data_IF_906947784730
#
_entry.id   IF_906947784730
#
_cell.length_a   1.000
_cell.length_b   1.000
_cell.length_c   1.000
_cell.angle_alpha   90.00
_cell.angle_beta   90.00
_cell.angle_gamma   90.00
#
_symmetry.space_group_name_H-M   'P 1'
#
loop_
_entity.id
_entity.type
_entity.pdbx_description
1 polymer ?
#
# COMPACT_ATOMS: atom_id res chain seq x y z
N UNK A 1 -20.24 57.71 47.45
CA UNK A 1 -21.01 57.53 46.87
C UNK A 1 -20.94 55.85 46.50
N UNK A 2 -21.72 55.26 47.56
CA UNK A 2 -23.35 54.96 46.82
C UNK A 2 -23.24 53.47 45.74
N UNK A 3 -22.96 52.45 46.55
CA UNK A 3 -24.27 51.74 45.93
C UNK A 3 -24.61 50.95 44.81
N UNK A 4 -25.16 49.81 44.85
CA UNK A 4 -25.79 48.62 45.10
C UNK A 4 -25.92 47.37 44.15
N UNK A 5 -25.98 46.32 45.02
CA UNK A 5 -26.96 45.03 44.94
C UNK A 5 -26.95 44.56 44.13
N UNK A 6 -26.84 43.29 43.86
CA UNK A 6 -27.67 41.47 43.98
C UNK A 6 -28.95 41.59 42.75
N UNK A 7 -28.71 40.02 42.56
CA UNK A 7 -29.79 39.35 42.25
C UNK A 7 -30.12 38.68 41.02
N UNK A 8 -29.70 37.68 40.36
CA UNK A 8 -31.27 36.06 40.64
C UNK A 8 -31.61 36.26 39.31
N UNK A 9 -31.30 34.89 38.93
CA UNK A 9 -32.39 34.25 37.95
C UNK A 9 -33.57 34.42 37.32
N UNK A 10 -34.06 33.91 35.78
CA UNK A 10 -35.12 33.80 35.34
C UNK A 10 -35.02 33.37 33.61
N UNK A 11 -35.22 31.73 33.79
CA UNK A 11 -35.57 31.34 32.42
C UNK A 11 -36.81 31.74 32.17
N UNK A 12 -37.01 32.22 30.31
CA UNK A 12 -38.49 31.67 29.87
C UNK A 12 -38.16 31.38 28.88
N UNK A 13 -38.46 30.13 28.63
CA UNK A 13 -39.25 29.84 27.16
C UNK A 13 -40.13 30.08 26.30
N UNK A 14 -39.92 30.31 25.28
CA UNK A 14 -40.76 30.80 24.44
C UNK A 14 -40.67 29.96 23.35
N UNK A 15 -41.48 29.26 22.62
CA UNK A 15 -41.45 27.71 21.92
C UNK A 15 -42.64 28.80 20.78
N UNK A 16 -42.06 28.81 19.41
CA UNK A 16 -42.28 28.51 18.63
C UNK A 16 -41.55 27.40 17.26
N UNK A 17 -42.90 26.48 17.21
CA UNK A 17 -43.17 25.88 16.25
C UNK A 17 -43.22 26.26 14.83
N UNK A 18 -41.98 25.55 14.63
CA UNK A 18 -41.92 25.71 13.13
C UNK A 18 -41.72 23.88 12.27
N UNK A 19 -43.43 23.96 11.50
CA UNK A 19 -43.05 22.89 10.08
C UNK A 19 -42.36 22.87 9.91
N UNK A 20 -41.48 22.13 9.33
CA UNK A 20 -40.46 21.99 8.33
C UNK A 20 -40.89 20.87 7.37
N UNK A 21 -41.69 21.02 6.21
CA UNK A 21 -41.93 20.01 5.95
C UNK A 21 -40.82 19.30 5.23
N UNK A 22 -40.83 17.53 4.88
CA UNK A 22 -40.37 17.01 4.75
C UNK A 22 -40.57 16.68 3.09
N UNK A 23 -39.83 17.41 2.32
CA UNK A 23 -39.69 17.13 0.87
C UNK A 23 -38.49 15.90 1.26
N UNK A 24 -38.53 14.37 0.40
CA UNK A 24 -37.63 13.45 0.16
C UNK A 24 -36.61 14.43 -0.60
N UNK A 25 -35.18 14.63 0.05
CA UNK A 25 -34.30 15.19 -0.55
C UNK A 25 -33.23 13.48 -1.05
N UNK A 26 -34.10 13.43 -2.73
CA UNK A 26 -33.31 12.43 -3.12
C UNK A 26 -31.61 13.12 -3.00
N UNK A 27 -31.02 12.25 -1.90
CA UNK A 27 -29.17 12.80 -2.04
C UNK A 27 -28.45 12.97 -3.47
N UNK A 28 -28.53 13.81 -3.97
CA UNK A 28 -27.48 14.04 -4.91
C UNK A 28 -25.78 13.57 -4.61
N UNK A 29 -25.66 12.70 -5.29
CA UNK A 29 -24.15 12.52 -4.72
C UNK A 29 -23.37 13.42 -4.46
N UNK A 30 -22.56 14.18 -4.02
CA UNK A 30 -21.48 14.71 -4.11
C UNK A 30 -20.86 14.94 -5.37
N UNK A 31 -20.46 15.34 -6.74
CA UNK A 31 -20.04 14.97 -7.55
C UNK A 31 -18.14 14.68 -7.05
N UNK A 32 -17.76 13.92 -7.08
CA UNK A 32 -16.55 13.79 -7.13
C UNK A 32 -15.73 15.21 -7.71
N UNK A 33 -14.59 15.72 -7.40
CA UNK A 33 -14.32 17.00 -7.53
C UNK A 33 -13.75 16.66 -8.99
N UNK A 34 -14.24 17.31 -10.38
CA UNK A 34 -14.10 17.44 -11.64
C UNK A 34 -12.65 17.70 -11.47
N UNK A 35 -11.87 16.91 -12.44
CA UNK A 35 -10.83 17.45 -12.62
C UNK A 35 -10.69 18.28 -13.36
N UNK A 36 -9.70 19.43 -13.69
CA UNK A 36 -10.07 20.34 -14.38
C UNK A 36 -9.30 20.37 -15.78
N UNK A 37 -10.33 20.38 -16.36
CA UNK A 37 -10.33 20.33 -18.31
C UNK A 37 -10.26 22.07 -18.87
N UNK A 38 -9.15 22.71 -19.08
CA UNK A 38 -9.36 23.82 -20.10
C UNK A 38 -10.09 23.83 -21.33
N UNK A 39 -11.44 24.50 -20.71
CA UNK A 39 -12.70 24.15 -22.27
C UNK A 39 -11.97 24.87 -23.31
N UNK A 40 -10.98 25.42 -23.23
CA UNK A 40 -10.20 26.01 -24.78
C UNK A 40 -9.36 25.10 -25.25
N UNK A 41 -8.86 24.37 -24.57
CA UNK A 41 -7.79 23.45 -25.28
C UNK A 41 -8.16 22.06 -25.88
N UNK A 42 -7.57 21.90 -27.35
CA UNK A 42 -8.04 20.75 -28.39
C UNK A 42 -7.83 19.75 -27.64
N UNK A 43 -7.35 19.13 -26.77
CA UNK A 43 -7.37 18.09 -26.10
C UNK A 43 -9.49 17.76 -25.29
N UNK A 44 -9.64 19.29 -24.51
CA UNK A 44 -10.68 19.06 -24.02
C UNK A 44 -12.01 18.78 -25.35
N UNK A 45 -12.11 19.33 -26.54
CA UNK A 45 -12.67 19.39 -27.91
C UNK A 45 -12.62 17.56 -27.70
N UNK A 46 -11.66 17.16 -28.38
CA UNK A 46 -11.15 16.20 -28.54
C UNK A 46 -12.16 14.97 -27.30
N UNK A 47 -12.12 15.00 -26.03
CA UNK A 47 -12.50 14.37 -25.24
C UNK A 47 -14.38 14.41 -25.51
N UNK A 48 -14.95 16.00 -25.57
CA UNK A 48 -15.87 16.04 -25.48
C UNK A 48 -16.67 15.41 -26.95
N UNK A 49 -16.24 14.41 -27.88
CA UNK A 49 -16.87 13.89 -29.34
C UNK A 49 -16.83 12.85 -28.77
N UNK A 50 -16.56 12.44 -28.07
CA UNK A 50 -17.35 10.60 -26.93
C UNK A 50 -16.20 10.61 -25.80
N UNK A 51 -16.89 11.08 -24.99
CA UNK A 51 -16.58 10.72 -23.43
C UNK A 51 -16.80 9.47 -22.95
N UNK A 52 -17.13 8.94 -23.84
CA UNK A 52 -17.48 6.99 -23.09
C UNK A 52 -16.08 6.51 -23.67
N UNK A 53 -15.88 6.73 -24.87
CA UNK A 53 -14.84 5.71 -25.35
C UNK A 53 -13.46 6.43 -24.90
N UNK A 54 -13.11 7.10 -24.30
CA UNK A 54 -11.98 7.99 -23.87
C UNK A 54 -11.70 7.99 -21.92
N UNK A 55 -13.01 8.13 -21.74
CA UNK A 55 -13.04 7.92 -19.96
C UNK A 55 -12.62 9.04 -19.45
N UNK A 56 -13.39 9.20 -18.02
CA UNK A 56 -13.41 10.36 -17.37
C UNK A 56 -11.43 10.99 -16.84
N UNK A 57 -11.35 12.25 -16.86
CA UNK A 57 -9.85 13.06 -16.55
C UNK A 57 -9.85 12.47 -15.36
N UNK A 58 -8.44 11.70 -15.29
CA UNK A 58 -7.68 11.56 -14.56
C UNK A 58 -6.40 12.22 -14.00
N UNK A 59 -6.30 13.13 -14.64
CA UNK A 59 -4.96 14.49 -14.15
C UNK A 59 -5.06 15.50 -15.05
N UNK A 60 -4.82 17.02 -14.26
CA UNK A 60 -5.02 18.05 -15.28
C UNK A 60 -4.06 18.30 -16.39
N UNK A 61 -4.67 18.77 -17.11
CA UNK A 61 -3.65 18.92 -18.86
C UNK A 61 -2.17 19.31 -18.26
N UNK A 62 -1.02 18.46 -18.70
CA UNK A 62 0.48 19.22 -18.46
C UNK A 62 0.56 19.41 -19.69
N UNK A 63 1.14 20.74 -20.08
CA UNK A 63 1.92 20.91 -20.73
C UNK A 63 3.63 21.63 -20.61
N UNK A 64 4.25 20.88 -22.07
CA UNK A 64 5.77 20.99 -21.67
C UNK A 64 6.36 21.81 -22.97
N UNK A 65 7.11 22.85 -22.70
CA UNK A 65 7.65 24.03 -23.87
C UNK A 65 8.15 23.24 -24.58
N UNK A 66 7.60 23.61 -25.73
CA UNK A 66 8.42 22.78 -27.01
C UNK A 66 7.59 21.14 -27.66
N UNK A 67 7.26 20.28 -26.61
CA UNK A 67 7.02 18.89 -27.11
C UNK A 67 5.55 18.77 -27.02
N UNK A 68 4.69 19.97 -26.23
CA UNK A 68 2.94 20.10 -26.59
C UNK A 68 2.92 19.76 -25.35
N UNK A 69 1.06 19.35 -25.22
CA UNK A 69 0.31 19.14 -23.92
C UNK A 69 0.03 17.35 -24.10
N UNK A 70 -0.31 17.02 -22.46
CA UNK A 70 -0.93 15.92 -22.82
C UNK A 70 -1.96 16.20 -21.24
N UNK A 71 -3.49 14.84 -21.89
CA UNK A 71 -4.19 14.62 -20.48
C UNK A 71 -4.27 13.49 -20.17
N UNK A 72 -4.23 12.54 -18.98
CA UNK A 72 -4.82 10.86 -18.71
C UNK A 72 -6.30 11.13 -18.75
N UNK A 73 -6.68 10.12 -19.14
CA UNK A 73 -8.11 10.12 -18.64
C UNK A 73 -8.27 8.01 -18.70
N UNK A 74 -9.03 7.55 -17.83
CA UNK A 74 -10.13 5.92 -17.25
C UNK A 74 -9.13 5.23 -18.44
N UNK A 75 -9.66 5.55 -19.87
CA UNK A 75 -9.13 4.83 -21.22
C UNK A 75 -8.62 4.92 -22.69
N UNK A 76 -7.72 6.57 -21.79
CA UNK A 76 -6.83 6.96 -23.13
C UNK A 76 -6.03 8.16 -22.82
N UNK A 77 -5.25 8.28 -23.57
CA UNK A 77 -4.41 9.78 -23.25
C UNK A 77 -4.34 10.36 -24.68
N UNK A 78 -4.78 11.57 -24.39
CA UNK A 78 -4.58 12.39 -24.94
C UNK A 78 -3.69 13.79 -25.23
N UNK A 79 -3.25 13.81 -26.65
CA UNK A 79 -2.11 14.85 -26.41
C UNK A 79 -2.09 15.82 -27.48
N UNK A 80 -1.90 17.00 -27.27
CA UNK A 80 -1.82 18.33 -28.16
C UNK A 80 -0.36 18.65 -28.51
N UNK A 81 0.17 18.42 -30.12
CA UNK A 81 1.64 18.62 -30.50
C UNK A 81 1.16 19.98 -31.85
N UNK A 82 1.86 20.74 -31.46
CA UNK A 82 2.29 21.98 -32.52
C UNK A 82 1.96 21.77 -33.89
N UNK A 83 2.65 20.46 -34.43
CA UNK A 83 3.06 20.12 -35.44
C UNK A 83 2.46 18.59 -35.86
N UNK A 84 1.76 18.02 -34.50
CA UNK A 84 1.29 16.62 -34.54
C UNK A 84 -0.62 17.08 -34.66
N UNK A 85 -1.17 18.05 -33.91
CA UNK A 85 -2.28 18.19 -33.49
C UNK A 85 -3.21 17.59 -32.48
N UNK A 86 -3.89 17.43 -31.95
CA UNK A 86 -4.83 16.74 -31.05
C UNK A 86 -4.87 15.10 -31.46
N UNK A 87 -4.51 14.02 -30.52
CA UNK A 87 -4.23 12.95 -31.06
C UNK A 87 -4.81 12.21 -30.00
N UNK A 88 -5.36 11.21 -29.67
CA UNK A 88 -5.18 10.11 -28.62
C UNK A 88 -5.29 8.49 -28.67
N UNK A 89 -4.28 8.04 -28.27
CA UNK A 89 -4.81 6.62 -27.80
C UNK A 89 -5.36 6.18 -26.86
N UNK A 90 -6.17 4.78 -27.25
CA UNK A 90 -7.57 4.23 -26.80
C UNK A 90 -6.93 2.57 -25.89
N UNK A 91 -7.49 2.69 -24.69
CA UNK A 91 -6.78 1.82 -24.28
C UNK A 91 -6.25 2.13 -22.74
N UNK A 92 -6.51 1.61 -21.78
CA UNK A 92 -6.32 1.88 -20.47
C UNK A 92 -4.44 1.30 -20.36
N UNK A 93 -4.11 0.08 -20.47
CA UNK A 93 -3.16 -0.48 -20.62
C UNK A 93 -2.14 0.28 -21.61
N UNK A 94 -2.56 0.99 -22.79
CA UNK A 94 -1.87 1.71 -23.73
C UNK A 94 -1.29 2.92 -23.42
N UNK A 95 -2.25 3.51 -22.44
CA UNK A 95 -1.98 5.04 -21.70
C UNK A 95 -1.02 5.14 -20.46
N UNK A 96 -1.21 3.74 -19.88
CA UNK A 96 -0.14 3.59 -19.27
C UNK A 96 1.03 3.08 -19.55
N UNK A 97 1.14 2.80 -20.40
CA UNK A 97 2.79 1.93 -21.52
C UNK A 97 3.00 3.67 -22.08
N UNK A 98 2.62 4.58 -22.44
CA UNK A 98 2.98 5.67 -23.42
C UNK A 98 3.57 6.69 -21.95
N UNK A 99 2.72 6.61 -20.82
CA UNK A 99 3.18 7.48 -19.56
C UNK A 99 4.50 6.59 -18.83
N UNK A 100 4.73 5.09 -18.97
CA UNK A 100 5.68 4.41 -18.36
C UNK A 100 7.00 4.75 -19.50
N UNK A 101 6.75 5.43 -20.87
CA UNK A 101 7.77 5.99 -21.70
C UNK A 101 7.97 7.38 -21.82
N UNK A 102 7.45 7.89 -20.48
CA UNK A 102 8.03 8.99 -20.24
C UNK A 102 7.31 10.38 -20.71
N UNK A 103 6.19 10.10 -21.34
CA UNK A 103 4.82 10.88 -21.58
C UNK A 103 5.58 11.97 -22.19
N UNK A 104 4.56 13.31 -22.22
CA UNK A 104 4.65 14.58 -23.41
C UNK A 104 6.41 14.86 -22.82
N UNK A 105 6.51 14.62 -21.69
CA UNK A 105 8.19 15.15 -21.18
C UNK A 105 9.43 14.62 -22.15
N UNK A 106 9.12 12.99 -22.30
CA UNK A 106 10.31 12.25 -22.91
C UNK A 106 10.05 12.16 -24.31
N UNK A 107 8.82 11.19 -24.52
CA UNK A 107 8.57 11.11 -25.73
C UNK A 107 7.96 11.62 -27.05
N UNK A 108 7.66 12.67 -26.23
CA UNK A 108 6.53 13.96 -26.91
C UNK A 108 4.96 13.31 -26.97
N UNK A 109 4.66 14.35 -27.86
CA UNK A 109 3.09 14.26 -28.44
C UNK A 109 2.75 13.00 -29.60
N UNK A 110 1.90 12.64 -29.38
CA UNK A 110 0.90 11.46 -30.89
C UNK A 110 1.22 11.70 -32.13
N UNK A 111 1.75 11.33 -33.05
CA UNK A 111 1.62 11.42 -34.18
C UNK A 111 0.24 10.88 -34.85
N UNK A 112 -0.33 9.76 -34.18
CA UNK A 112 -1.79 9.26 -34.26
C UNK A 112 -2.24 8.26 -33.23
N UNK A 113 -3.03 7.01 -33.14
CA UNK A 113 -3.53 5.85 -32.70
C UNK A 113 -2.49 4.94 -32.44
N UNK A 114 -2.59 3.56 -31.86
CA UNK A 114 -1.68 2.86 -31.66
C UNK A 114 -2.04 2.07 -33.75
N UNK A 115 -0.44 1.29 -34.09
CA UNK A 115 -0.54 0.44 -34.81
C UNK A 115 0.31 -0.89 -34.54
N UNK A 116 -0.23 -1.65 -35.24
CA UNK A 116 0.66 -3.12 -34.97
C UNK A 116 2.26 -2.89 -36.35
N UNK A 117 3.11 -2.52 -35.47
CA UNK A 117 4.31 -3.17 -35.98
C UNK A 117 5.06 -4.07 -36.41
N UNK A 118 5.20 -4.52 -37.29
CA UNK A 118 5.72 -5.94 -37.76
C UNK A 118 6.88 -6.72 -36.99
N UNK A 119 7.89 -5.85 -35.98
CA UNK A 119 8.63 -6.22 -35.11
C UNK A 119 8.73 -5.93 -33.71
N UNK A 120 7.69 -4.98 -33.31
CA UNK A 120 7.40 -4.49 -32.12
C UNK A 120 5.83 -4.78 -31.59
N UNK A 121 5.06 -4.84 -32.71
CA UNK A 121 3.71 -5.45 -31.89
C UNK A 121 2.75 -4.10 -31.55
N UNK A 122 1.39 -3.56 -30.95
CA UNK A 122 1.06 -2.62 -31.16
C UNK A 122 2.14 -1.36 -30.58
N UNK A 123 2.23 -0.34 -30.90
CA UNK A 123 2.99 0.43 -30.98
C UNK A 123 2.18 2.01 -32.13
N UNK A 124 2.83 3.47 -31.51
CA UNK A 124 2.69 4.53 -31.42
C UNK A 124 3.70 5.43 -31.74
N UNK A 125 3.75 6.19 -32.54
CA UNK A 125 4.96 7.26 -33.08
C UNK A 125 4.70 8.71 -32.11
N UNK A 126 5.83 9.08 -31.00
CA UNK A 126 5.29 10.51 -31.12
C UNK A 126 6.60 11.39 -31.66
N UNK A 127 6.53 12.77 -31.19
CA UNK A 127 7.17 13.73 -31.90
C UNK A 127 7.33 14.38 -30.49
N UNK A 128 8.30 15.10 -30.09
CA UNK A 128 9.10 15.65 -28.99
C UNK A 128 9.01 17.32 -29.15
N UNK A 129 8.59 17.67 -30.57
CA UNK A 129 9.45 18.73 -31.26
C UNK A 129 10.76 18.75 -32.05
N UNK A 130 11.85 17.83 -31.71
CA UNK A 130 12.90 17.84 -32.26
C UNK A 130 13.11 16.03 -32.82
N UNK A 131 12.38 15.31 -32.20
CA UNK A 131 12.98 13.74 -32.25
C UNK A 131 11.58 13.17 -32.41
N UNK A 132 11.57 11.99 -33.30
CA UNK A 132 10.43 11.19 -33.15
C UNK A 132 10.68 9.78 -32.43
N UNK A 133 9.56 9.14 -31.65
CA UNK A 133 10.59 8.22 -31.06
C UNK A 133 8.65 7.11 -31.59
N UNK A 134 9.31 5.86 -31.45
CA UNK A 134 8.48 4.67 -31.67
C UNK A 134 8.36 3.89 -30.23
N UNK A 135 7.39 4.32 -29.62
CA UNK A 135 6.87 3.71 -28.41
C UNK A 135 6.26 2.61 -28.96
N UNK A 136 6.40 1.27 -27.60
CA UNK A 136 5.44 -0.10 -27.73
C UNK A 136 4.58 0.28 -26.60
N UNK A 137 3.49 0.27 -26.78
CA UNK A 137 2.50 0.26 -26.41
C UNK A 137 1.85 -1.00 -25.65
N UNK A 138 2.28 -2.24 -26.25
CA UNK A 138 1.09 -3.65 -26.07
C UNK A 138 1.64 -4.49 -26.64
N UNK A 139 1.04 -5.82 -26.55
CA UNK A 139 1.31 -7.09 -27.03
C UNK A 139 2.68 -7.55 -26.87
N UNK A 140 2.95 -8.89 -26.95
CA UNK A 140 3.90 -10.16 -26.39
C UNK A 140 5.55 -9.38 -27.51
N UNK A 141 5.90 -8.80 -28.26
CA UNK A 141 6.96 -8.80 -29.06
C UNK A 141 8.13 -7.89 -28.54
N UNK A 142 7.71 -7.18 -27.53
CA UNK A 142 8.26 -6.34 -26.57
C UNK A 142 7.53 -6.07 -25.46
N UNK A 143 8.47 -5.18 -24.58
CA UNK A 143 7.91 -4.68 -23.41
C UNK A 143 7.05 -3.76 -23.50
N UNK A 144 5.93 -3.31 -23.05
CA UNK A 144 4.98 -2.10 -23.14
C UNK A 144 5.98 -1.08 -22.48
N UNK A 145 5.95 0.22 -22.65
CA UNK A 145 6.35 1.47 -22.38
C UNK A 145 7.98 1.63 -22.59
N UNK A 146 8.33 0.93 -23.45
CA UNK A 146 10.03 0.43 -24.09
C UNK A 146 9.91 1.67 -25.29
N UNK A 147 10.77 2.29 -25.04
CA UNK A 147 10.69 3.75 -26.25
C UNK A 147 12.39 3.46 -27.16
N UNK A 148 12.67 3.93 -28.66
CA UNK A 148 13.41 4.35 -28.75
C UNK A 148 13.20 5.67 -29.50
N UNK A 149 14.45 6.28 -29.92
CA UNK A 149 14.74 7.55 -30.56
C UNK A 149 15.12 6.98 -31.90
N UNK A 150 13.87 7.10 -33.18
CA UNK A 150 14.12 6.93 -34.77
C UNK A 150 15.38 7.63 -35.17
N UNK A 151 16.30 8.65 -34.39
CA UNK A 151 17.43 9.06 -35.00
C UNK A 151 18.48 8.82 -34.56
N UNK A 152 18.46 8.18 -33.09
CA UNK A 152 19.79 8.40 -32.11
C UNK A 152 20.71 7.29 -33.06
N UNK A 153 21.67 7.00 -32.46
CA UNK A 153 22.42 5.95 -33.23
C UNK A 153 22.17 4.32 -32.87
N UNK A 154 21.67 4.06 -31.56
CA UNK A 154 20.88 2.71 -31.71
C UNK A 154 19.05 2.74 -32.53
N UNK A 155 18.54 3.94 -32.40
CA UNK A 155 17.22 3.73 -33.75
C UNK A 155 17.55 3.56 -35.04
N UNK A 156 18.57 3.63 -35.64
CA UNK A 156 19.09 4.00 -36.85
C UNK A 156 19.71 2.57 -37.09
N UNK A 157 20.20 2.20 -36.26
CA UNK A 157 21.17 0.33 -36.13
C UNK A 157 19.93 -0.24 -36.03
N UNK A 158 18.76 -0.05 -35.20
CA UNK A 158 17.71 -1.05 -35.04
C UNK A 158 17.08 -1.08 -36.46
N UNK A 159 16.37 0.33 -36.69
CA UNK A 159 15.92 0.48 -38.22
C UNK A 159 16.54 -0.82 -39.50
N UNK A 160 18.17 -0.70 -39.23
CA UNK A 160 19.18 -1.48 -40.33
C UNK A 160 18.73 -2.84 -40.29
N UNK A 161 19.08 -3.44 -38.98
CA UNK A 161 19.24 -4.28 -38.12
C UNK A 161 17.39 -5.15 -38.30
N UNK A 162 16.60 -4.66 -38.12
CA UNK A 162 15.45 -5.16 -37.54
C UNK A 162 14.61 -6.04 -38.67
N UNK A 163 14.80 -5.68 -39.81
CA UNK A 163 14.54 -6.86 -40.60
C UNK A 163 15.56 -8.42 -40.61
N UNK A 164 16.16 -8.59 -40.75
CA UNK A 164 17.29 -9.90 -40.02
C UNK A 164 16.69 -10.39 -39.17
N UNK A 165 17.15 -9.53 -38.25
CA UNK A 165 16.61 -9.89 -36.43
C UNK A 165 15.59 -10.12 -36.20
N UNK A 166 14.14 -10.34 -37.37
CA UNK A 166 13.06 -10.24 -37.02
C UNK A 166 12.50 -9.77 -35.58
N UNK A 167 13.30 -9.04 -34.75
CA UNK A 167 12.87 -8.01 -33.38
C UNK A 167 12.56 -7.36 -33.11
N UNK A 168 11.85 -6.17 -31.74
CA UNK A 168 11.82 -5.11 -31.53
C UNK A 168 13.26 -5.08 -30.52
N UNK A 169 13.60 -3.50 -30.71
CA UNK A 169 14.91 -3.10 -30.09
C UNK A 169 14.75 -2.86 -28.86
N UNK A 170 13.54 -3.48 -27.97
CA UNK A 170 14.13 -3.92 -26.45
C UNK A 170 13.29 -5.91 -26.41
N UNK A 171 13.12 -6.24 -27.11
CA UNK A 171 12.81 -7.32 -27.76
C UNK A 171 12.86 -8.30 -25.87
N UNK A 172 11.52 -8.77 -25.90
CA UNK A 172 11.37 -9.92 -24.94
C UNK A 172 12.59 -10.60 -25.10
N UNK A 173 13.13 -11.01 -23.98
CA UNK A 173 13.79 -12.55 -24.18
C UNK A 173 13.29 -13.56 -25.04
N UNK A 174 13.53 -14.26 -25.85
CA UNK A 174 12.82 -15.20 -26.33
C UNK A 174 12.53 -16.93 -25.47
N UNK A 175 10.82 -17.11 -25.01
CA UNK A 175 10.96 -18.23 -24.22
C UNK A 175 11.77 -19.81 -24.81
N UNK A 176 12.63 -19.28 -25.64
CA UNK A 176 13.86 -20.67 -25.93
C UNK A 176 14.32 -21.09 -25.25
N UNK A 177 14.68 -20.66 -23.59
CA UNK A 177 15.74 -20.73 -22.75
C UNK A 177 15.02 -20.91 -21.44
N UNK A 178 13.83 -20.92 -21.30
CA UNK A 178 13.02 -21.51 -19.92
C UNK A 178 13.98 -22.68 -19.07
N UNK A 179 14.25 -23.67 -19.95
CA UNK A 179 15.23 -24.54 -19.30
C UNK A 179 16.64 -24.15 -18.66
N UNK A 180 17.26 -23.32 -19.33
CA UNK A 180 18.66 -22.81 -18.94
C UNK A 180 18.23 -21.50 -17.60
N UNK A 181 17.37 -20.88 -18.19
CA UNK A 181 17.12 -20.27 -16.88
C UNK A 181 16.40 -20.50 -15.42
N UNK A 182 15.67 -21.43 -15.54
CA UNK A 182 15.56 -22.47 -14.74
C UNK A 182 16.47 -23.18 -13.71
N UNK A 183 18.07 -23.86 -14.70
CA UNK A 183 19.09 -23.91 -14.45
C UNK A 183 19.56 -22.47 -13.44
N UNK A 184 19.76 -21.70 -14.09
CA UNK A 184 20.21 -20.36 -13.35
C UNK A 184 19.77 -20.15 -12.34
N UNK A 185 18.36 -19.99 -12.00
CA UNK A 185 17.50 -19.73 -10.69
C UNK A 185 17.82 -20.78 -10.02
N UNK A 186 17.66 -21.87 -10.52
CA UNK A 186 18.38 -23.45 -9.59
C UNK A 186 19.77 -23.15 -8.89
N UNK A 187 21.09 -22.78 -9.31
CA UNK A 187 21.99 -22.76 -9.05
C UNK A 187 22.06 -21.98 -7.78
N UNK A 188 21.01 -20.23 -8.21
CA UNK A 188 21.36 -19.24 -7.15
C UNK A 188 20.49 -19.73 -6.07
N UNK A 189 19.28 -20.24 -5.83
CA UNK A 189 18.85 -20.63 -4.90
C UNK A 189 19.82 -21.58 -4.06
N UNK A 190 20.30 -23.08 -4.67
CA UNK A 190 20.97 -23.67 -3.80
C UNK A 190 22.49 -23.28 -3.24
N UNK A 191 22.93 -21.94 -3.76
CA UNK A 191 24.02 -21.22 -3.41
C UNK A 191 23.85 -20.08 -2.33
N UNK A 192 22.48 -19.96 -2.42
CA UNK A 192 21.53 -19.18 -1.38
C UNK A 192 20.55 -19.50 -0.01
N UNK A 193 20.26 -20.67 -0.63
CA UNK A 193 19.58 -21.63 0.41
C UNK A 193 19.79 -22.97 0.40
N UNK A 194 20.11 -23.77 1.42
CA UNK A 194 20.18 -25.13 1.65
C UNK A 194 19.27 -26.46 1.69
N UNK A 195 18.72 -26.21 0.16
CA UNK A 195 16.99 -26.64 0.22
C UNK A 195 17.72 -27.53 -1.41
N UNK A 196 16.68 -28.57 -1.31
CA UNK A 196 16.45 -30.16 -1.91
C UNK A 196 15.61 -29.68 -3.25
N UNK A 197 15.64 -28.70 -3.87
CA UNK A 197 14.53 -27.68 -4.80
C UNK A 197 14.73 -28.16 -5.78
N UNK A 198 14.27 -28.78 -7.06
CA UNK A 198 14.29 -28.78 -8.34
C UNK A 198 13.62 -27.80 -9.75
N UNK A 199 13.98 -28.37 -11.26
CA UNK A 199 13.50 -27.13 -11.84
C UNK A 199 12.09 -27.33 -11.97
N UNK A 200 11.32 -28.28 -11.67
CA UNK A 200 9.94 -28.56 -11.47
C UNK A 200 9.07 -28.19 -10.25
N UNK A 201 9.96 -27.59 -9.27
CA UNK A 201 9.03 -26.72 -8.59
C UNK A 201 9.26 -24.94 -8.79
N UNK A 202 9.71 -24.79 -9.78
CA UNK A 202 10.06 -23.17 -10.19
C UNK A 202 8.73 -22.89 -11.08
N UNK A 203 7.66 -22.39 -10.60
CA UNK A 203 6.71 -21.99 -11.26
C UNK A 203 7.12 -20.49 -11.63
N UNK A 204 6.68 -20.58 -13.44
CA UNK A 204 6.97 -19.46 -14.12
C UNK A 204 6.05 -18.88 -15.01
N UNK A 205 6.23 -17.11 -14.11
CA UNK A 205 4.60 -16.46 -14.40
C UNK A 205 5.19 -15.85 -15.90
N UNK A 206 4.15 -15.46 -16.49
CA UNK A 206 4.05 -15.01 -17.91
C UNK A 206 5.46 -14.72 -19.06
N UNK A 207 5.50 -15.92 -18.84
CA UNK A 207 7.44 -16.16 -19.08
C UNK A 207 8.46 -15.18 -18.41
N UNK A 208 7.93 -14.58 -17.33
CA UNK A 208 9.19 -13.43 -16.55
C UNK A 208 9.72 -13.78 -15.66
N UNK A 209 9.05 -14.63 -14.72
CA UNK A 209 8.87 -14.34 -13.33
C UNK A 209 8.98 -15.77 -13.29
N UNK A 210 10.05 -16.43 -12.51
CA UNK A 210 10.68 -17.21 -11.97
C UNK A 210 10.39 -17.57 -10.63
N UNK A 211 9.62 -18.53 -9.83
CA UNK A 211 9.63 -17.92 -8.26
C UNK A 211 9.60 -19.73 -7.72
N UNK A 212 9.85 -20.02 -6.95
CA UNK A 212 10.59 -21.20 -6.42
C UNK A 212 9.96 -20.68 -4.69
N UNK A 213 9.66 -21.84 -3.66
CA UNK A 213 9.38 -21.76 -2.63
C UNK A 213 10.53 -22.42 -1.70
N UNK A 214 11.42 -21.25 -0.89
CA UNK A 214 12.54 -21.48 -0.40
C UNK A 214 12.56 -21.39 1.05
N UNK A 215 12.92 -22.49 1.96
CA UNK A 215 13.55 -22.64 3.37
C UNK A 215 12.40 -22.36 4.10
N UNK A 216 12.65 -21.94 5.54
CA UNK A 216 11.70 -21.81 6.81
C UNK A 216 10.49 -20.81 6.24
N UNK A 217 9.34 -21.04 7.00
CA UNK A 217 8.32 -19.86 6.95
C UNK A 217 7.60 -19.56 5.81
N UNK A 218 7.63 -20.06 4.91
CA UNK A 218 6.91 -20.13 3.14
C UNK A 218 7.28 -18.75 2.84
N UNK A 219 8.51 -18.12 2.53
CA UNK A 219 9.40 -17.29 1.69
C UNK A 219 8.86 -18.52 0.36
N UNK A 220 9.53 -17.47 -0.64
CA UNK A 220 9.46 -17.19 -2.45
C UNK A 220 10.88 -16.58 -2.99
N UNK A 221 11.39 -17.38 -2.99
CA UNK A 221 12.66 -16.58 -3.91
C UNK A 221 12.01 -16.31 -5.43
N UNK A 222 11.70 -15.22 -6.50
CA UNK A 222 11.21 -14.40 -7.00
C UNK A 222 12.72 -13.81 -8.05
N UNK A 223 12.73 -14.68 -9.16
CA UNK A 223 13.75 -14.21 -10.50
C UNK A 223 12.78 -13.24 -11.40
N UNK A 224 13.25 -11.82 -11.05
CA UNK A 224 12.48 -11.24 -13.02
C UNK A 224 13.89 -11.56 -14.16
N UNK A 225 13.70 -11.85 -14.91
CA UNK A 225 14.58 -12.59 -16.43
C UNK A 225 14.50 -11.02 -17.11
N UNK A 226 13.55 -10.28 -16.72
CA UNK A 226 14.11 -9.13 -17.68
C UNK A 226 14.81 -8.34 -17.81
N UNK A 227 15.05 -8.14 -15.99
CA UNK A 227 15.82 -6.47 -15.57
C UNK A 227 17.16 -8.08 -15.38
N UNK A 228 17.06 -8.66 -14.38
CA UNK A 228 17.86 -9.39 -14.32
C UNK A 228 18.45 -9.66 -12.48
N UNK A 229 17.18 -9.19 -11.89
CA UNK A 229 17.06 -9.02 -10.63
C UNK A 229 16.44 -10.22 -10.05
N UNK A 230 16.62 -10.59 -8.74
CA UNK A 230 15.60 -11.91 -8.17
C UNK A 230 15.92 -11.00 -6.86
N UNK A 231 14.84 -11.66 -6.16
CA UNK A 231 13.90 -11.08 -4.48
C UNK A 231 13.95 -12.07 -3.96
N UNK A 232 13.59 -12.00 -2.59
CA UNK A 232 12.68 -13.22 -1.41
C UNK A 232 11.76 -12.37 -0.78
N UNK A 233 10.82 -12.72 -1.12
CA UNK A 233 9.07 -12.27 -1.00
C UNK A 233 8.69 -13.02 0.09
N UNK A 234 7.87 -13.21 0.98
CA UNK A 234 7.01 -13.57 1.93
C UNK A 234 5.52 -14.19 1.05
N UNK A 235 5.47 -15.26 0.73
CA UNK A 235 4.12 -15.93 0.16
C UNK A 235 2.84 -14.79 0.03
N UNK A 236 2.43 -14.29 1.10
CA UNK A 236 1.27 -13.53 0.66
C UNK A 236 1.90 -12.56 -0.32
N UNK A 237 2.35 -11.45 0.02
CA UNK A 237 3.42 -10.56 -0.97
C UNK A 237 3.70 -10.93 -1.86
N UNK A 238 4.47 -12.20 -2.13
CA UNK A 238 4.65 -13.05 -4.03
C UNK A 238 3.42 -13.06 -4.24
N UNK A 239 2.32 -12.90 -3.71
CA UNK A 239 0.82 -13.34 -4.27
C UNK A 239 0.16 -11.84 -5.12
N UNK A 240 0.35 -11.02 -3.75
CA UNK A 240 0.05 -9.50 -4.55
C UNK A 240 1.20 -8.74 -5.47
N UNK A 241 2.18 -9.35 -5.45
CA UNK A 241 3.20 -8.63 -6.32
C UNK A 241 3.31 -8.91 -7.93
N UNK A 242 3.18 -10.48 -7.94
CA UNK A 242 2.19 -10.90 -9.24
C UNK A 242 1.49 -10.39 -10.15
N UNK A 243 0.46 -9.71 -9.48
CA UNK A 243 -1.11 -9.39 -10.12
C UNK A 243 -0.40 -8.11 -10.45
N UNK A 244 0.26 -6.66 -9.58
CA UNK A 244 0.40 -5.76 -10.23
C UNK A 244 2.02 -5.52 -10.02
N UNK A 245 2.98 -5.95 -11.11
CA UNK A 245 4.49 -5.72 -10.51
C UNK A 245 4.81 -3.78 -10.73
N UNK A 246 4.26 -3.92 -11.72
CA UNK A 246 4.26 -1.83 -11.97
C UNK A 246 3.93 -0.88 -10.49
N UNK A 247 2.94 -1.55 -9.60
CA UNK A 247 2.46 -0.93 -8.99
C UNK A 247 3.83 -0.96 -7.81
N UNK A 248 4.60 -1.77 -7.40
CA UNK A 248 5.53 -2.62 -6.69
C UNK A 248 6.72 -2.47 -7.40
N UNK A 249 6.96 -1.80 -8.24
CA UNK A 249 8.21 -1.09 -8.99
C UNK A 249 9.32 -2.51 -9.78
N UNK A 250 10.39 -2.79 -9.51
CA UNK A 250 11.28 -3.57 -9.51
C UNK A 250 12.15 -4.11 -8.65
N UNK A 251 12.31 -5.93 -8.68
CA UNK A 251 13.13 -6.34 -7.70
C UNK A 251 14.28 -5.52 -7.75
N UNK A 252 14.95 -5.37 -6.65
CA UNK A 252 16.58 -4.94 -6.42
C UNK A 252 16.54 -5.69 -5.22
N UNK A 253 18.00 -6.34 -5.41
CA UNK A 253 18.58 -7.16 -4.83
C UNK A 253 20.62 -6.98 -4.85
N UNK A 254 21.09 -6.76 -3.87
CA UNK A 254 22.58 -6.67 -3.74
C UNK A 254 22.71 -7.73 -2.77
N UNK A 255 22.92 -8.90 -3.97
CA UNK A 255 23.89 -9.92 -2.41
C UNK A 255 25.25 -9.30 -2.37
N UNK A 256 25.84 -9.64 -1.15
CA UNK A 256 26.98 -9.36 -0.36
C UNK A 256 27.79 -10.78 -0.74
N UNK A 257 28.98 -10.74 -1.75
CA UNK A 257 29.61 -12.45 -1.57
C UNK A 257 30.07 -12.70 -0.34
N UNK A 258 30.37 -11.88 0.50
CA UNK A 258 31.27 -11.75 1.50
C UNK A 258 30.62 -11.12 3.07
N UNK A 259 29.73 -12.28 3.38
CA UNK A 259 30.24 -12.68 4.72
C UNK A 259 29.14 -12.24 6.01
N UNK A 260 28.12 -13.30 6.30
CA UNK A 260 27.63 -13.26 7.68
C UNK A 260 26.45 -13.51 7.61
N UNK A 261 25.79 -14.54 8.33
CA UNK A 261 23.96 -15.09 8.74
C UNK A 261 23.29 -13.69 8.81
N UNK A 262 23.83 -12.52 8.95
CA UNK A 262 22.67 -11.52 9.20
C UNK A 262 22.15 -10.74 7.99
N UNK A 263 23.36 -11.13 7.07
CA UNK A 263 22.63 -9.93 5.70
C UNK A 263 21.33 -10.58 4.70
N UNK A 264 20.60 -10.13 5.66
CA UNK A 264 18.64 -10.51 5.34
C UNK A 264 19.16 -9.63 3.67
N UNK A 265 18.82 -10.36 2.63
CA UNK A 265 18.18 -9.84 1.60
C UNK A 265 17.28 -9.09 1.12
N UNK A 266 17.21 -7.67 1.44
CA UNK A 266 17.04 -6.49 1.21
C UNK A 266 16.04 -6.90 -0.08
N UNK A 267 14.81 -6.86 -0.25
CA UNK A 267 13.51 -6.68 -1.85
C UNK A 267 12.76 -5.19 -1.38
N UNK A 268 13.60 -4.60 -2.26
CA UNK A 268 12.85 -3.23 -2.78
C UNK A 268 12.19 -3.66 -3.61
N UNK A 269 10.74 -3.22 -3.28
CA UNK A 269 9.52 -3.36 -3.91
C UNK A 269 9.03 -2.31 -4.29
N UNK A 270 9.51 -1.22 -4.30
CA UNK A 270 8.92 0.33 -4.58
C UNK A 270 9.68 1.27 -5.13
N UNK A 271 10.82 0.87 -5.25
CA UNK A 271 11.91 1.60 -6.16
C UNK A 271 11.86 2.25 -7.71
N UNK A 272 12.03 3.58 -7.69
CA UNK A 272 12.93 4.21 -9.04
C UNK A 272 14.40 3.78 -8.94
N UNK A 273 15.00 3.82 -10.09
CA UNK A 273 16.12 3.26 -9.87
C UNK A 273 16.87 4.48 -9.54
N UNK A 274 18.16 4.44 -8.32
CA UNK A 274 19.61 4.47 -8.03
C UNK A 274 19.10 5.47 -7.19
N UNK A 275 18.66 5.25 -5.88
CA UNK A 275 19.75 5.44 -4.80
C UNK A 275 19.19 4.74 -3.32
N UNK A 276 20.33 3.69 -2.65
CA UNK A 276 20.51 2.76 -2.14
C UNK A 276 20.12 3.08 -0.81
N UNK A 277 19.05 3.84 -0.45
CA UNK A 277 18.46 4.42 0.70
C UNK A 277 17.11 3.93 0.91
N UNK A 278 16.17 3.14 0.55
CA UNK A 278 14.88 2.64 1.25
C UNK A 278 14.70 1.01 1.27
N UNK A 279 14.34 0.94 1.99
CA UNK A 279 14.09 -0.74 2.72
C UNK A 279 12.53 -1.15 2.83
N UNK A 280 11.97 -1.83 1.64
CA UNK A 280 10.45 -2.05 2.38
C UNK A 280 10.53 -4.05 2.92
N UNK A 281 10.31 -3.52 4.37
CA UNK A 281 10.07 -5.36 4.39
C UNK A 281 8.57 -5.45 5.21
N UNK A 282 8.64 -6.33 4.35
CA UNK A 282 7.39 -7.34 4.92
C UNK A 282 7.35 -7.99 5.93
N UNK A 283 6.37 -7.73 6.92
CA UNK A 283 6.25 -8.28 8.43
C UNK A 283 4.91 -8.79 8.86
N UNK A 284 4.93 -10.28 9.46
CA UNK A 284 3.99 -11.11 9.63
C UNK A 284 3.91 -11.98 8.81
N UNK A 285 3.27 -13.10 9.71
CA UNK A 285 2.80 -14.22 8.76
C UNK A 285 1.22 -14.32 8.63
N UNK A 286 0.79 -13.37 8.64
CA UNK A 286 -1.01 -13.17 8.50
C UNK A 286 -1.39 -12.08 8.07
N UNK A 287 -0.33 -10.88 7.77
CA UNK A 287 -0.69 -9.33 7.17
C UNK A 287 0.42 -8.95 6.04
N UNK A 288 -0.01 -8.74 5.16
CA UNK A 288 1.10 -7.89 3.72
C UNK A 288 1.34 -6.63 4.12
N UNK A 289 1.67 -6.25 5.16
CA UNK A 289 2.20 -4.76 5.07
C UNK A 289 3.20 -4.84 4.46
N UNK A 290 4.29 -3.29 4.11
CA UNK A 290 5.33 -3.01 3.56
C UNK A 290 5.65 -2.22 4.32
N UNK A 291 6.93 -2.18 5.62
CA UNK A 291 7.45 -0.81 5.88
C UNK A 291 8.58 0.12 5.38
N UNK A 292 8.30 0.96 4.96
CA UNK A 292 9.11 2.48 3.82
C UNK A 292 9.45 2.60 4.82
N UNK A 293 11.19 2.34 4.77
CA UNK A 293 12.31 3.41 5.29
C UNK A 293 13.07 4.16 4.44
N UNK A 294 13.29 5.21 5.07
CA UNK A 294 14.68 6.18 4.14
C UNK A 294 15.61 6.32 4.94
N UNK A 295 16.59 6.58 4.88
CA UNK A 295 18.04 6.75 5.82
C UNK A 295 17.62 8.76 5.59
N UNK A 296 18.04 8.91 7.08
CA UNK A 296 18.30 10.28 7.98
C UNK A 296 19.40 10.06 7.84
N UNK A 297 20.24 11.39 8.25
CA UNK A 297 21.56 11.86 8.58
C UNK A 297 21.05 12.46 9.81
N UNK A 298 21.42 12.59 10.89
CA UNK A 298 20.71 12.89 12.09
C UNK A 298 21.76 14.13 11.68
N UNK A 299 22.03 15.07 12.97
CA UNK A 299 22.21 16.16 13.26
C UNK A 299 24.36 15.99 13.34
N UNK A 300 24.52 14.94 13.79
CA UNK A 300 26.00 13.97 13.89
C UNK A 300 26.08 13.95 12.75
N UNK A 301 25.59 13.50 11.74
CA UNK A 301 26.56 13.48 10.54
C UNK A 301 26.25 11.40 10.72
N UNK A 302 25.70 10.97 11.50
CA UNK A 302 25.39 9.32 11.31
C UNK A 302 24.13 9.56 10.53
N UNK A 303 24.03 7.95 10.15
CA UNK A 303 22.42 7.73 9.50
C UNK A 303 22.06 6.56 9.79
N UNK A 304 20.81 7.10 10.17
CA UNK A 304 19.99 6.53 11.01
C UNK A 304 18.04 6.02 10.21
N UNK A 305 17.78 4.85 10.12
CA UNK A 305 16.83 4.21 9.52
C UNK A 305 15.16 4.80 10.21
N UNK A 306 15.02 6.14 9.45
CA UNK A 306 13.12 6.38 9.50
C UNK A 306 13.02 5.83 8.56
N UNK A 307 11.28 5.42 9.64
CA UNK A 307 9.93 5.03 8.64
C UNK A 307 9.51 6.56 8.16
N UNK A 308 8.80 6.20 6.64
CA UNK A 308 8.53 7.80 6.19
C UNK A 308 7.16 7.69 5.79
N UNK A 309 6.70 6.60 5.30
CA UNK A 309 5.64 6.54 5.31
C UNK A 309 4.91 5.13 5.42
N UNK A 310 4.22 4.42 6.56
CA UNK A 310 4.44 2.79 6.56
C UNK A 310 3.00 2.94 5.25
N UNK A 311 3.17 1.75 4.25
CA UNK A 311 2.45 1.16 3.09
C UNK A 311 2.43 -0.17 3.33
N UNK A 312 0.51 -0.19 3.61
CA UNK A 312 -0.37 -1.41 4.28
C UNK A 312 -0.08 -2.19 2.76
N UNK A 313 0.20 -3.04 2.13
CA UNK A 313 -0.76 -3.85 0.88
C UNK A 313 -1.92 -4.57 1.26
N UNK A 314 -2.42 -3.79 1.87
CA UNK A 314 -3.68 -4.49 2.59
C UNK A 314 -4.76 -5.12 1.15
N UNK A 315 -4.28 -6.54 1.42
CA UNK A 315 -5.07 -7.59 0.45
C UNK A 315 -5.42 -8.57 1.51
N UNK A 316 -6.82 -7.99 2.73
CA UNK A 316 -7.44 -9.02 3.47
C UNK A 316 -7.40 -10.47 2.80
N UNK A 317 -6.66 -11.09 3.28
CA UNK A 317 -7.09 -12.97 2.85
C UNK A 317 -7.91 -12.53 3.59
N UNK A 318 -9.27 -14.06 2.98
CA UNK A 318 -10.36 -14.06 3.81
C UNK A 318 -9.80 -14.81 4.91
N UNK A 319 -10.15 -14.35 6.34
CA UNK A 319 -10.18 -14.73 7.20
C UNK A 319 -11.52 -15.49 7.74
N UNK A 320 -11.37 -16.46 8.34
CA UNK A 320 -12.86 -16.75 9.50
C UNK A 320 -12.31 -16.65 10.95
N UNK A 321 -12.86 -15.27 11.49
CA UNK A 321 -12.85 -15.01 13.00
C UNK A 321 -12.79 -16.22 13.92
N UNK A 322 -11.76 -16.04 14.80
CA UNK A 322 -12.39 -17.27 15.76
C UNK A 322 -13.50 -17.18 16.66
N UNK A 323 -13.95 -18.32 16.88
CA UNK A 323 -15.59 -18.63 17.09
C UNK A 323 -14.56 -18.54 19.10
N UNK A 324 -15.42 -16.92 19.38
CA UNK A 324 -14.72 -16.92 20.76
C UNK A 324 -15.40 -17.98 22.50
N UNK A 325 -16.36 -18.74 22.05
CA UNK A 325 -17.43 -19.48 22.97
C UNK A 325 -16.58 -20.55 22.63
N UNK A 326 -15.24 -21.05 21.74
CA UNK A 326 -14.50 -22.05 21.40
C UNK A 326 -12.89 -22.42 22.03
N UNK A 327 -12.42 -21.05 22.58
CA UNK A 327 -11.51 -20.74 22.89
C UNK A 327 -10.71 -21.59 24.54
N UNK A 328 -9.97 -21.98 23.93
CA UNK A 328 -9.62 -22.67 25.18
C UNK A 328 -8.32 -22.18 26.30
N UNK A 329 -8.42 -21.24 27.19
CA UNK A 329 -8.09 -20.12 27.89
C UNK A 329 -6.89 -20.82 28.09
N UNK A 330 -6.39 -21.69 28.93
CA UNK A 330 -5.35 -22.82 29.20
C UNK A 330 -4.13 -21.99 28.21
N UNK A 331 -4.71 -22.19 27.41
CA UNK A 331 -3.42 -21.96 26.85
C UNK A 331 -2.72 -20.31 25.90
N UNK A 332 -3.89 -19.79 26.74
CA UNK A 332 -3.71 -18.17 26.29
C UNK A 332 -2.49 -17.46 26.86
N UNK A 333 -2.42 -16.59 25.98
CA UNK A 333 -1.06 -15.47 26.51
C UNK A 333 -1.71 -14.87 28.10
N UNK A 334 -0.98 -14.47 29.15
CA UNK A 334 -1.27 -14.04 30.49
C UNK A 334 -0.65 -12.48 30.27
N UNK A 335 -1.11 -11.44 30.77
CA UNK A 335 -0.83 -10.28 31.25
C UNK A 335 -1.15 -9.74 32.14
N UNK A 336 -0.36 -9.36 33.56
CA UNK A 336 -0.78 -8.31 34.53
C UNK A 336 -0.55 -6.61 34.29
N UNK A 337 -0.53 -6.54 33.39
CA UNK A 337 -0.34 -4.92 32.89
C UNK A 337 -2.05 -4.39 32.50
N UNK A 338 -2.57 -5.46 32.44
CA UNK A 338 -3.86 -4.87 31.53
C UNK A 338 -4.77 -4.34 32.91
N UNK A 339 -5.09 -3.06 33.68
CA UNK A 339 -5.83 -3.16 35.04
C UNK A 339 -5.08 -1.21 35.46
N UNK A 340 -5.35 -0.88 36.36
CA UNK A 340 -4.89 -0.15 37.37
C UNK A 340 -3.69 -0.93 38.33
N UNK A 341 -2.69 0.15 38.49
CA UNK A 341 -1.60 -0.39 39.56
C UNK A 341 -2.51 -0.24 41.43
N UNK A 342 -2.13 -2.07 41.14
CA UNK A 342 -2.52 -2.20 42.41
C UNK A 342 -3.83 -3.05 42.12
N UNK A 343 -4.51 -3.33 41.35
CA UNK A 343 -6.03 -4.02 41.10
C UNK A 343 -5.11 -5.34 40.74
N UNK A 344 -5.72 -6.89 41.23
CA UNK A 344 -4.88 -8.09 41.52
C UNK A 344 -5.88 -8.56 39.87
N UNK A 345 -4.78 -9.46 39.37
CA UNK A 345 -5.57 -10.09 38.34
C UNK A 345 -4.70 -9.14 36.81
N UNK A 346 -5.28 -9.96 35.87
CA UNK A 346 -4.81 -9.14 34.68
C UNK A 346 -5.70 -9.64 33.33
N UNK A 347 -5.12 -10.20 32.23
CA UNK A 347 -5.85 -10.43 30.94
C UNK A 347 -4.88 -11.45 30.62
N UNK A 348 -5.86 -12.73 30.45
CA UNK A 348 -5.77 -13.64 28.69
C UNK A 348 -6.03 -13.06 27.77
N UNK A 349 -5.28 -13.50 27.01
CA UNK A 349 -5.49 -12.94 25.36
C UNK A 349 -4.88 -13.82 24.87
N UNK A 350 -5.60 -13.93 23.02
CA UNK A 350 -5.65 -15.15 22.31
C UNK A 350 -5.90 -13.68 20.42
N UNK A 351 -4.59 -14.09 19.66
CA UNK A 351 -4.40 -13.36 18.61
C UNK A 351 -5.16 -14.19 17.42
N UNK A 352 -6.07 -13.39 16.39
CA UNK A 352 -6.28 -14.13 15.05
C UNK A 352 -5.08 -13.54 14.10
N UNK A 353 -5.59 -13.37 12.68
CA UNK A 353 -4.71 -12.41 11.85
C UNK A 353 -5.68 -11.23 11.65
N UNK A 354 -6.44 -10.50 13.16
CA UNK A 354 -7.30 -9.50 12.87
C UNK A 354 -7.48 -8.76 13.97
N UNK A 355 -8.00 -9.65 15.04
CA UNK A 355 -8.01 -9.29 16.01
C UNK A 355 -7.59 -9.90 17.56
N UNK A 356 -7.53 -9.67 18.74
CA UNK A 356 -7.16 -9.83 20.45
C UNK A 356 -8.54 -10.43 20.64
N UNK A 357 -8.57 -11.26 21.10
CA UNK A 357 -10.47 -12.25 21.82
C UNK A 357 -9.74 -12.22 23.49
N UNK A 358 -9.73 -11.48 24.64
CA UNK A 358 -9.82 -11.31 25.64
C UNK A 358 -10.56 -11.02 26.58
N UNK A 359 -10.26 -11.86 27.92
CA UNK A 359 -10.66 -12.20 28.85
C UNK A 359 -9.96 -11.92 30.42
N UNK A 360 -10.39 -11.17 31.22
CA UNK A 360 -10.31 -10.83 32.26
C UNK A 360 -9.60 -12.40 33.17
N UNK A 361 -8.48 -12.30 33.89
CA UNK A 361 -8.02 -13.18 34.69
C UNK A 361 -7.17 -12.64 35.71
N UNK A 362 -7.36 -13.82 36.71
CA UNK A 362 -6.89 -13.60 37.87
C UNK A 362 -5.36 -14.34 37.94
N UNK A 363 -4.47 -14.07 38.90
CA UNK A 363 -3.09 -13.97 39.36
C UNK A 363 -2.31 -14.97 39.10
N UNK A 364 -3.65 -15.96 39.53
CA UNK A 364 -3.22 -17.18 38.84
C UNK A 364 -3.31 -18.17 37.37
N UNK A 365 -3.60 -17.21 36.48
CA UNK A 365 -3.81 -16.96 35.12
C UNK A 365 -5.30 -17.63 34.56
N UNK A 366 -6.30 -17.60 35.22
CA UNK A 366 -7.14 -18.32 35.35
C UNK A 366 -8.58 -17.50 35.22
N UNK A 367 -9.27 -17.12 33.92
CA UNK A 367 -10.33 -16.62 34.09
C UNK A 367 -11.42 -16.24 35.19
N UNK A 368 -11.50 -14.56 35.16
CA UNK A 368 -12.10 -14.60 36.32
C UNK A 368 -13.48 -15.46 36.39
N UNK A 369 -14.08 -15.94 37.71
CA UNK A 369 -15.46 -16.43 37.24
C UNK A 369 -16.21 -15.45 37.35
N UNK A 370 -17.61 -15.76 35.88
CA UNK A 370 -18.27 -14.95 35.39
C UNK A 370 -18.01 -13.61 34.67
N UNK A 371 -16.31 -13.39 34.39
CA UNK A 371 -16.35 -12.82 33.30
C UNK A 371 -16.40 -12.85 31.52
N UNK A 372 -16.38 -12.01 30.67
CA UNK A 372 -16.92 -12.38 29.51
C UNK A 372 -15.45 -12.21 28.87
N UNK A 373 -15.93 -12.71 27.65
CA UNK A 373 -14.45 -12.36 26.51
C UNK A 373 -14.99 -11.35 25.62
N UNK A 374 -14.41 -10.74 25.14
CA UNK A 374 -14.27 -9.67 24.30
C UNK A 374 -13.61 -9.70 22.82
N UNK A 375 -13.87 -9.53 21.67
CA UNK A 375 -13.09 -8.87 20.21
C UNK A 375 -12.88 -7.77 20.63
N UNK A 376 -11.39 -7.35 20.10
CA UNK A 376 -10.79 -6.23 20.10
C UNK A 376 -9.99 -6.33 18.47
N UNK A 377 -10.68 -5.60 17.62
CA UNK A 377 -10.04 -5.34 16.22
C UNK A 377 -8.49 -4.07 16.19
N UNK A 378 -8.93 -3.30 16.82
CA UNK A 378 -7.65 -2.44 17.55
C UNK A 378 -6.69 -3.07 18.29
N UNK A 379 -6.61 -3.89 19.35
CA UNK A 379 -5.37 -4.65 19.65
C UNK A 379 -5.02 -5.76 18.79
N UNK A 380 -6.14 -6.37 18.26
CA UNK A 380 -5.14 -7.08 17.46
C UNK A 380 -4.60 -6.76 15.89
N UNK A 381 -4.95 -5.69 15.44
CA UNK A 381 -4.52 -4.82 13.98
C UNK A 381 -2.80 -4.49 15.07
N UNK A 382 -3.03 -3.50 16.06
CA UNK A 382 -1.72 -2.98 16.36
C UNK A 382 -0.81 -4.66 17.16
N UNK A 383 -1.29 -5.43 17.39
CA UNK A 383 -0.65 -6.76 18.01
C UNK A 383 0.16 -7.18 16.23
N UNK A 384 -0.78 -7.39 15.05
CA UNK A 384 -0.23 -7.40 13.62
C UNK A 384 0.91 -6.92 13.08
N UNK A 385 1.78 -5.72 13.67
CA UNK A 385 2.72 -4.56 13.41
C UNK A 385 3.54 -4.65 14.76
N UNK A 386 3.69 -5.56 15.76
CA UNK A 386 4.96 -5.25 16.72
C UNK A 386 5.65 -6.17 16.41
N UNK A 387 5.74 -7.06 15.25
CA UNK A 387 7.07 -7.42 14.63
C UNK A 387 7.82 -6.57 13.46
N UNK A 388 7.41 -5.03 13.40
CA UNK A 388 7.87 -4.02 12.68
C UNK A 388 8.75 -3.17 13.34
N UNK A 389 9.08 -3.12 14.21
CA UNK A 389 10.15 -2.29 15.09
C UNK A 389 9.89 -1.51 16.21
N UNK A 390 8.64 -1.33 15.55
CA UNK A 390 7.60 -0.11 16.36
C UNK A 390 6.51 -0.65 17.52
N UNK A 391 6.78 0.16 18.70
CA UNK A 391 6.35 0.12 19.84
C UNK A 391 4.90 0.28 19.92
N UNK A 392 4.18 -0.49 19.51
CA UNK A 392 2.77 -0.45 19.24
C UNK A 392 1.57 0.14 20.56
N UNK A 393 0.22 0.17 20.53
CA UNK A 393 -0.48 0.27 21.25
C UNK A 393 -0.86 -1.10 22.08
N UNK A 394 -0.46 -2.25 20.86
CA UNK A 394 -0.98 -3.59 21.87
C UNK A 394 0.28 -3.78 22.39
N UNK A 395 1.17 -3.53 22.47
CA UNK A 395 2.30 -3.68 23.41
C UNK A 395 2.24 -3.05 24.46
N UNK A 396 1.75 -1.66 24.45
CA UNK A 396 1.66 -0.63 25.57
C UNK A 396 0.23 -1.56 26.51
N UNK A 397 -0.60 -2.10 25.82
CA UNK A 397 -1.64 -2.54 26.60
C UNK A 397 -1.36 -3.55 27.79
N UNK A 398 -0.35 -4.68 27.03
CA UNK A 398 0.26 -5.77 27.54
C UNK A 398 1.33 -5.99 28.08
N UNK A 399 2.27 -4.59 28.15
CA UNK A 399 3.36 -4.75 28.50
C UNK A 399 3.69 -3.38 29.47
N UNK A 400 2.52 -2.16 29.25
CA UNK A 400 2.86 -1.10 29.96
C UNK A 400 3.80 -0.16 28.78
N UNK A 401 4.18 0.86 29.30
CA UNK A 401 5.05 2.00 28.66
C UNK A 401 6.75 1.11 28.33
N UNK A 402 7.24 1.69 27.88
CA UNK A 402 9.06 1.56 28.08
C UNK A 402 9.59 1.32 29.22
N UNK A 403 8.88 1.27 29.89
CA UNK A 403 10.15 1.09 31.14
C UNK A 403 8.87 0.09 32.04
N UNK A 404 8.42 -0.13 31.76
CA UNK A 404 7.31 -1.12 32.71
C UNK A 404 6.25 -0.82 33.27
N UNK A 405 6.16 0.73 33.55
CA UNK A 405 4.98 1.51 33.43
C UNK A 405 3.62 1.41 33.11
N UNK A 406 2.80 1.28 34.29
CA UNK A 406 1.25 1.65 33.41
C UNK A 406 1.00 2.93 32.51
N UNK A 407 0.94 2.60 30.69
CA UNK A 407 0.46 3.76 30.05
C UNK A 407 -0.96 4.14 29.88
N UNK A 408 -1.26 5.12 29.74
CA UNK A 408 -3.10 5.25 29.53
C UNK A 408 -3.65 4.08 28.50
N UNK A 409 -2.90 3.07 27.81
CA UNK A 409 -3.10 2.33 27.27
C UNK A 409 -3.44 0.92 28.17
N UNK A 410 -2.82 0.66 28.98
CA UNK A 410 -2.51 -0.44 29.93
C UNK A 410 -3.73 -0.20 30.79
N UNK A 411 -3.63 0.76 31.40
CA UNK A 411 -4.87 1.50 32.35
C UNK A 411 -6.18 1.85 31.95
N UNK A 412 -6.92 1.12 30.96
CA UNK A 412 -7.63 0.90 30.35
C UNK A 412 -8.61 -0.28 30.84
N UNK A 413 -7.35 -1.11 31.55
CA UNK A 413 -8.08 -2.57 31.90
C UNK A 413 -8.39 -3.78 30.51
N UNK A 414 -9.71 -4.28 31.05
CA UNK A 414 -10.19 -5.60 29.58
C UNK A 414 -11.45 -4.89 28.78
N UNK A 415 -11.04 -5.48 27.63
CA UNK A 415 -12.49 -4.76 27.28
C UNK A 415 -13.89 -5.17 28.10
N UNK A 416 -14.62 -4.47 28.38
CA UNK A 416 -16.30 -4.90 28.75
C UNK A 416 -17.50 -5.17 27.84
N UNK A 417 -17.37 -4.56 26.80
CA UNK A 417 -18.98 -4.67 25.73
C UNK A 417 -18.27 -4.83 24.39
N UNK A 418 -18.86 -5.16 23.39
CA UNK A 418 -18.31 -5.37 22.37
C UNK A 418 -18.28 -3.70 21.29
N UNK A 419 -17.26 -4.07 20.52
CA UNK A 419 -16.98 -2.88 19.80
C UNK A 419 -18.04 -2.39 18.65
N UNK A 420 -18.19 -1.63 18.69
CA UNK A 420 -19.51 -0.46 17.60
C UNK A 420 -18.51 0.35 16.53
N UNK A 421 -19.07 0.10 15.43
CA UNK A 421 -18.53 1.13 14.32
C UNK A 421 -19.54 1.90 14.03
N UNK A 422 -18.53 3.36 14.01
CA UNK A 422 -19.14 4.65 13.92
C UNK A 422 -18.48 5.59 12.49
N UNK A 423 -19.51 6.10 11.93
CA UNK A 423 -19.32 6.72 10.47
C UNK A 423 -19.15 7.93 11.03
N UNK A 424 -18.12 9.16 9.97
CA UNK A 424 -17.34 10.34 11.20
C UNK A 424 -17.07 10.94 9.81
N UNK A 425 -17.60 12.41 8.96
CA UNK A 425 -16.70 12.40 7.81
C UNK A 425 -16.49 11.64 6.86
N UNK A 426 -17.50 10.44 6.75
CA UNK A 426 -16.90 9.70 5.55
C UNK A 426 -15.63 8.46 5.87
N UNK A 427 -15.16 8.67 7.46
CA UNK A 427 -14.25 7.92 7.86
C UNK A 427 -15.16 6.57 8.63
N UNK A 428 -14.34 5.48 9.19
CA UNK A 428 -15.10 4.68 10.26
C UNK A 428 -13.94 4.69 10.89
N UNK A 429 -14.69 4.83 12.40
CA UNK A 429 -14.02 4.21 13.70
C UNK A 429 -14.42 3.37 14.52
N UNK A 430 -13.77 2.70 14.91
CA UNK A 430 -14.12 1.61 15.94
C UNK A 430 -13.91 2.90 17.39
N UNK A 431 -15.22 1.85 17.87
CA UNK A 431 -15.31 2.43 19.54
C UNK A 431 -15.57 1.06 20.62
N UNK A 432 -14.60 1.22 21.73
CA UNK A 432 -14.98 -0.05 22.35
C UNK A 432 -14.81 0.46 24.10
N UNK A 433 -15.98 -0.08 24.94
CA UNK A 433 -15.70 0.75 26.14
C UNK A 433 -14.74 -0.77 27.03
N UNK A 434 -14.03 -0.21 27.58
CA UNK A 434 -13.01 -0.76 28.60
C UNK A 434 -13.87 -0.76 30.51
N UNK A 435 -12.61 -1.51 30.82
CA UNK A 435 -13.19 -1.16 32.55
C UNK A 435 -13.29 0.04 33.14
N UNK A 436 -11.77 0.75 32.74
CA UNK A 436 -11.74 2.03 33.17
C UNK A 436 -11.32 3.18 32.01
N UNK A 437 -12.40 2.92 30.70
CA UNK A 437 -12.44 4.04 29.94
C UNK A 437 -12.81 3.56 28.42
N UNK A 438 -12.38 4.22 27.26
CA UNK A 438 -12.86 3.96 25.99
C UNK A 438 -12.00 4.39 25.21
N UNK A 439 -12.07 3.67 23.97
CA UNK A 439 -11.47 3.99 23.31
C UNK A 439 -11.95 4.69 21.58
N UNK A 440 -11.20 5.19 20.57
CA UNK A 440 -12.08 5.73 19.74
C UNK A 440 -10.66 5.75 18.40
N UNK A 441 -10.92 4.15 17.72
CA UNK A 441 -9.63 3.87 16.86
C UNK A 441 -10.48 4.01 15.22
N UNK A 442 -9.79 5.12 14.63
CA UNK A 442 -9.97 4.94 13.22
C UNK A 442 -9.42 4.08 12.26
N UNK A 443 -10.93 3.26 11.55
CA UNK A 443 -10.52 1.91 10.95
C UNK A 443 -9.77 2.06 9.66
N UNK A 444 -8.34 1.46 9.59
CA UNK A 444 -7.67 1.22 8.15
C UNK A 444 -8.49 1.30 7.03
N UNK A 445 -8.43 1.66 6.22
CA UNK A 445 -9.33 1.77 4.55
C UNK A 445 -8.08 1.01 3.56
N UNK A 446 -8.43 0.53 3.24
CA UNK A 446 -7.78 -0.51 1.22
C UNK A 446 -7.01 0.25 0.67
N UNK A 447 -6.91 1.57 1.09
CA UNK A 447 -6.22 2.56 0.54
C UNK A 447 -5.35 3.63 1.57
N UNK A 448 -4.37 3.78 1.86
CA UNK A 448 -3.32 3.76 2.68
C UNK A 448 -3.40 5.20 3.11
N UNK A 449 -2.63 5.40 4.51
CA UNK A 449 -2.78 6.37 5.05
C UNK A 449 -2.16 6.73 6.76
N UNK A 450 -0.79 7.23 6.53
CA UNK A 450 -0.19 7.51 7.89
C UNK A 450 -0.01 6.51 9.43
N UNK A 451 1.44 6.50 9.83
CA UNK A 451 1.33 5.68 10.77
C UNK A 451 0.98 6.10 12.36
N UNK A 452 0.01 7.30 12.18
CA UNK A 452 -0.52 7.19 13.95
C UNK A 452 -1.78 6.79 13.61
N UNK A 453 -2.03 5.64 13.44
CA UNK A 453 -3.64 4.79 13.82
C UNK A 453 -3.55 4.44 15.08
N UNK A 454 -2.95 5.44 15.87
CA UNK A 454 -3.22 5.34 17.37
C UNK A 454 -4.62 5.60 17.81
N UNK A 455 -5.79 4.95 18.59
CA UNK A 455 -6.76 5.17 19.13
C UNK A 455 -6.54 6.23 19.68
N UNK A 456 -7.92 6.87 19.94
CA UNK A 456 -7.86 8.00 21.07
C UNK A 456 -8.39 7.52 22.14
N UNK A 457 -7.56 7.46 23.34
CA UNK A 457 -7.87 6.93 24.85
C UNK A 457 -8.72 8.03 25.79
N UNK A 458 -10.04 7.68 25.93
CA UNK A 458 -10.73 8.33 26.97
C UNK A 458 -10.89 7.65 28.60
N UNK A 459 -10.00 8.13 29.41
CA UNK A 459 -9.99 7.56 30.45
C UNK A 459 -11.01 7.87 32.06
N UNK A 460 -11.56 6.88 32.55
CA UNK A 460 -12.61 7.64 33.16
C UNK A 460 -11.99 8.39 34.41
N UNK A 461 -12.33 9.28 35.23
CA UNK A 461 -11.98 9.86 36.44
C UNK A 461 -11.03 9.50 37.22
N UNK A 462 -11.20 8.13 37.75
CA UNK A 462 -10.52 7.24 38.71
C UNK A 462 -9.13 7.14 38.11
N UNK A 463 -8.88 6.35 36.70
CA UNK A 463 -8.05 5.87 35.87
C UNK A 463 -7.02 7.14 35.50
N UNK A 464 -7.88 8.21 35.21
CA UNK A 464 -7.24 9.87 34.72
C UNK A 464 -6.49 10.34 35.99
N UNK A 465 -6.85 10.13 37.48
CA UNK A 465 -6.26 11.10 38.46
C UNK A 465 -5.06 10.09 38.88
N UNK A 466 -4.58 8.89 38.16
CA UNK A 466 -3.07 8.34 38.09
C UNK A 466 -2.35 8.97 37.69
N UNK A 467 -2.68 9.55 36.05
CA UNK A 467 -1.59 10.19 35.16
C UNK A 467 -1.36 11.75 35.70
N UNK A 468 -2.22 12.13 36.80
CA UNK A 468 -2.47 14.04 36.97
C UNK A 468 -1.38 14.56 37.89
N UNK A 469 -0.19 13.73 38.41
CA UNK A 469 0.38 13.77 39.13
C UNK A 469 2.31 14.67 38.81
#
# INVERSE_FOLDING_TARGET
MMKFSSNKWGVSLLSATALVALLPSVAQAAPTPSVYMNPNAGITKLWKTDPAKYGQPLSPEKCVKGKGCEQIFEKSVITWGSSTGVKAITGADRAQAYEKAGGIGVVGALEGDAWNNTYCGPSVTTFDGKTRHLVVVGGTKATAGSSIDLNSVEGKKWLQTRGTAKACFDAKPAADNEAATKAKVLDMVHKSFDSTVTAEDIIVTDGRYYAVAVGYKGRVFLYDQQIGNSGILEGPVYTEYIKNPSYYGGLIISFSPDGGDSDMGYVSIFGESAVNEFALQAYGERSVSVQHSQYVVNADGTKTWQPVEDYVIDHEVPYTPLDINSIDWSKASYSDMPGLPGEEGGALFVTDARAMYIIKANADHTPVTGAKAYRSEWLGYQESIVGRGSWTQAQQWYQGDWNLEPSKVSALGVPVAEAKIVEEGGLKYQTQQFEHGSIKWLMPDSKLVNPTYEAEITLNPEAQAFFNW
#
